data_IF_990206340069
#
_entry.id   IF_990206340069
#
_cell.length_a   1.000
_cell.length_b   1.000
_cell.length_c   1.000
_cell.angle_alpha   90.00
_cell.angle_beta   90.00
_cell.angle_gamma   90.00
#
_symmetry.space_group_name_H-M   'P 1'
#
loop_
_entity.id
_entity.type
_entity.pdbx_description
1 polymer ?
#
# COMPACT_ATOMS: atom_id res chain seq x y z
N UNK A 1 6.43 11.19 2.41
CA UNK A 1 5.32 10.95 2.58
C UNK A 1 5.01 9.55 3.06
N UNK A 2 4.95 9.18 3.81
CA UNK A 2 4.89 7.26 4.26
C UNK A 2 3.67 6.65 3.86
N UNK A 3 3.22 5.27 3.29
CA UNK A 3 2.29 4.36 2.85
C UNK A 3 1.05 5.03 3.95
N UNK A 4 1.49 4.87 5.70
CA UNK A 4 1.17 5.15 6.67
C UNK A 4 -0.01 6.24 6.07
N UNK A 5 0.87 7.12 5.98
CA UNK A 5 0.19 8.63 5.69
C UNK A 5 -0.60 8.88 4.79
N UNK A 6 -0.67 7.99 3.66
CA UNK A 6 -1.51 7.77 2.60
C UNK A 6 -2.66 6.88 3.01
N UNK A 7 -2.66 5.97 4.09
CA UNK A 7 -3.78 5.51 4.56
C UNK A 7 -4.64 6.14 5.03
N UNK A 8 -4.21 6.61 6.03
CA UNK A 8 -4.38 8.18 6.98
C UNK A 8 -5.37 8.88 6.29
N UNK A 9 -4.71 9.44 5.12
CA UNK A 9 -5.85 10.88 4.39
C UNK A 9 -6.88 9.62 3.73
N UNK A 10 -6.55 8.74 3.31
CA UNK A 10 -7.98 7.99 2.24
C UNK A 10 -8.72 7.48 3.46
N UNK A 11 -8.35 6.99 4.49
CA UNK A 11 -9.49 6.25 5.54
C UNK A 11 -9.05 4.78 5.00
N UNK A 12 -8.98 3.93 6.53
CA UNK A 12 -8.88 2.83 6.37
C UNK A 12 -10.42 1.84 5.96
N UNK A 13 -11.40 2.30 6.39
CA UNK A 13 -12.71 1.50 5.79
C UNK A 13 -13.07 1.97 4.54
N UNK A 14 -12.78 2.90 4.02
CA UNK A 14 -13.01 3.34 2.50
C UNK A 14 -12.14 3.06 1.37
N UNK A 15 -10.34 2.85 2.44
CA UNK A 15 -9.52 2.01 1.34
C UNK A 15 -9.93 0.42 1.17
N UNK A 16 -10.48 -0.30 2.23
CA UNK A 16 -10.35 -1.99 2.92
C UNK A 16 -11.40 -1.66 1.32
N UNK A 17 -12.64 -1.34 1.44
CA UNK A 17 -13.54 -1.23 0.27
C UNK A 17 -13.59 -1.08 -0.68
N UNK A 18 -12.57 -0.16 -1.71
CA UNK A 18 -11.78 0.28 -2.92
C UNK A 18 -11.26 -0.95 -3.61
N UNK A 19 -10.60 -1.66 -2.24
CA UNK A 19 -9.36 -2.74 -2.77
C UNK A 19 -10.14 -4.31 -2.81
N UNK A 20 -11.32 -4.23 -2.12
CA UNK A 20 -12.07 -4.99 -1.32
C UNK A 20 -11.50 -6.85 -0.50
N UNK A 21 -11.09 -5.86 0.61
CA UNK A 21 -10.41 -6.77 1.87
C UNK A 21 -11.17 -6.07 2.65
N UNK A 22 -10.52 -6.87 4.08
CA UNK A 22 -10.90 -6.07 5.47
C UNK A 22 -10.04 -5.07 5.51
N UNK A 23 -10.72 -4.65 6.97
CA UNK A 23 -9.91 -3.53 7.57
C UNK A 23 -8.81 -3.72 8.25
N UNK A 24 -8.59 -4.62 8.92
CA UNK A 24 -7.79 -5.78 9.20
C UNK A 24 -6.40 -5.68 8.57
N UNK A 25 -6.64 -6.09 7.00
CA UNK A 25 -5.51 -6.49 6.01
C UNK A 25 -5.16 -4.62 5.65
N UNK A 26 -5.74 -3.63 5.67
CA UNK A 26 -5.21 -2.40 5.84
C UNK A 26 -4.63 -1.75 6.94
N UNK A 27 -4.95 -2.17 8.12
CA UNK A 27 -4.20 -1.92 9.61
C UNK A 27 -2.89 -2.29 9.26
N UNK A 28 -2.90 -3.83 9.29
CA UNK A 28 -1.46 -4.31 8.66
C UNK A 28 -0.52 -4.06 7.73
N UNK A 29 -1.23 -3.35 6.35
CA UNK A 29 -0.27 -2.61 5.28
C UNK A 29 0.55 -1.49 6.18
N UNK A 30 -0.26 -1.10 7.01
CA UNK A 30 0.21 0.37 7.63
C UNK A 30 1.60 -0.06 8.39
N UNK A 31 2.10 -1.11 9.05
CA UNK A 31 2.51 -1.48 10.04
C UNK A 31 3.96 -2.22 9.01
N UNK A 32 3.50 -3.50 8.16
CA UNK A 32 4.47 -4.37 7.43
C UNK A 32 4.73 -3.70 5.91
N UNK A 33 4.04 -3.01 5.52
CA UNK A 33 3.68 -2.47 3.65
C UNK A 33 3.30 -2.96 3.15
N UNK A 34 2.88 -3.36 1.98
CA UNK A 34 2.18 -4.14 1.26
C UNK A 34 2.54 -5.56 1.00
N UNK A 35 1.46 -6.69 0.37
CA UNK A 35 1.78 -7.88 0.10
C UNK A 35 2.91 -7.96 -1.19
N UNK A 36 4.02 -8.63 -0.45
CA UNK A 36 4.86 -8.99 -1.60
C UNK A 36 4.65 -9.19 -2.94
N UNK A 37 5.23 -8.99 -3.77
CA UNK A 37 4.76 -9.78 -5.03
C UNK A 37 5.38 -11.14 -5.23
N UNK A 38 5.01 -12.48 -5.10
CA UNK A 38 5.32 -13.51 -4.87
C UNK A 38 3.94 -14.21 -5.61
N UNK A 39 3.44 -15.14 -6.54
CA UNK A 39 2.27 -15.82 -7.32
C UNK A 39 1.35 -15.10 -7.72
N UNK A 40 0.61 -15.51 -7.19
CA UNK A 40 -0.83 -14.57 -7.47
C UNK A 40 -0.70 -13.72 -6.13
N UNK A 41 -0.13 -13.33 -5.46
CA UNK A 41 0.01 -12.21 -4.34
C UNK A 41 0.46 -10.80 -5.80
N UNK A 42 0.84 -11.10 -6.38
CA UNK A 42 1.46 -9.84 -7.59
C UNK A 42 0.65 -9.39 -8.09
N UNK A 43 -0.55 -10.20 -8.50
CA UNK A 43 -1.81 -9.44 -9.17
C UNK A 43 -2.58 -9.02 -8.07
N UNK A 44 -2.61 -8.84 -6.95
CA UNK A 44 -3.21 -8.64 -6.01
C UNK A 44 -2.63 -6.87 -5.59
N UNK A 45 -1.11 -6.87 -5.11
CA UNK A 45 -0.41 -5.93 -5.08
C UNK A 45 -0.42 -4.59 -5.97
N UNK A 46 -0.38 -5.54 -7.29
CA UNK A 46 -1.13 -4.46 -8.47
C UNK A 46 -2.19 -3.90 -8.32
N UNK A 47 -3.12 -4.52 -8.20
CA UNK A 47 -4.66 -3.77 -8.06
C UNK A 47 -4.52 -2.63 -6.74
N UNK A 48 -3.93 -3.25 -5.45
CA UNK A 48 -3.98 -2.44 -4.31
C UNK A 48 -3.21 -1.07 -4.70
N UNK A 49 -2.36 -1.12 -5.42
CA UNK A 49 -1.32 0.25 -5.96
C UNK A 49 -2.00 0.82 -6.64
N UNK A 50 -2.79 0.63 -7.70
CA UNK A 50 -3.28 1.20 -8.52
C UNK A 50 -4.67 1.81 -7.99
N UNK A 51 -5.26 1.42 -6.64
CA UNK A 51 -6.26 1.62 -6.08
C UNK A 51 -6.16 2.69 -5.45
N UNK A 52 -4.64 2.28 -4.47
CA UNK A 52 -4.35 3.60 -3.57
C UNK A 52 -3.85 4.43 -4.69
N UNK A 53 -3.12 4.78 -5.36
CA UNK A 53 -2.66 5.76 -6.02
C UNK A 53 -3.59 6.65 -6.88
N UNK A 54 -4.73 5.95 -7.30
CA UNK A 54 -5.87 6.78 -7.75
C UNK A 54 -6.44 7.54 -6.55
N UNK A 55 -6.63 7.11 -5.19
CA UNK A 55 -7.43 7.58 -4.07
C UNK A 55 -6.74 8.83 -3.81
N UNK A 56 -5.12 7.99 -3.54
CA UNK A 56 -4.40 9.74 -2.98
C UNK A 56 -4.20 10.05 -4.16
N UNK A 57 -4.80 10.54 -5.53
CA UNK A 57 -4.71 11.66 -6.22
C UNK A 57 -3.10 11.55 -7.63
N UNK A 58 -2.18 10.18 -7.11
CA UNK A 58 -1.26 10.32 -7.48
C UNK A 58 -0.85 9.32 -8.84
N UNK A 59 -0.04 9.18 -9.33
CA UNK A 59 0.45 8.22 -10.51
C UNK A 59 1.00 6.81 -9.79
N UNK A 60 0.61 5.91 -10.44
CA UNK A 60 0.83 4.43 -9.74
C UNK A 60 2.92 4.34 -10.10
N UNK A 61 3.31 4.92 -10.52
CA UNK A 61 4.80 4.83 -10.58
C UNK A 61 5.31 5.46 -9.19
N UNK A 62 5.14 6.88 -8.75
CA UNK A 62 5.38 7.83 -7.91
C UNK A 62 4.73 6.73 -6.45
N UNK A 63 3.94 5.93 -6.43
CA UNK A 63 3.48 5.00 -5.20
C UNK A 63 4.95 3.91 -5.45
N UNK A 64 5.01 3.81 -6.25
CA UNK A 64 5.79 2.68 -6.40
C UNK A 64 7.05 2.96 -5.80
N UNK A 65 7.66 4.41 -6.40
CA UNK A 65 8.95 4.45 -5.79
C UNK A 65 8.65 4.50 -4.63
N UNK A 66 7.84 5.04 -3.95
CA UNK A 66 7.88 5.63 -2.18
C UNK A 66 7.72 4.32 -1.22
N UNK A 67 7.03 3.50 -1.88
CA UNK A 67 6.78 1.93 -0.98
C UNK A 67 8.61 1.49 -1.47
N UNK A 68 9.33 1.48 -2.23
CA UNK A 68 10.46 1.25 -2.70
C UNK A 68 11.51 1.47 -1.58
N UNK A 69 11.08 2.83 -1.26
CA UNK A 69 12.01 3.62 -0.52
C UNK A 69 11.94 2.82 0.70
N UNK A 70 10.60 2.93 1.32
CA UNK A 70 10.13 2.59 2.62
C UNK A 70 10.18 0.92 2.75
N UNK A 71 10.37 0.11 1.76
CA UNK A 71 11.04 -1.35 1.91
C UNK A 71 12.44 -1.89 2.24
N UNK A 72 13.57 -0.39 1.81
CA UNK A 72 14.45 -0.74 1.43
C UNK A 72 15.15 0.31 2.96
N UNK A 73 14.50 0.85 3.58
CA UNK A 73 14.38 1.64 4.69
C UNK A 73 14.39 0.63 6.07
N UNK A 74 13.88 0.00 5.35
CA UNK A 74 12.44 -0.99 6.68
C UNK A 74 13.64 -1.95 6.30
N UNK A 75 14.56 -2.41 5.57
CA UNK A 75 15.73 -4.00 5.26
C UNK A 75 16.68 -3.43 5.97
N UNK A 76 17.32 -1.71 5.88
CA UNK A 76 18.51 -1.53 6.72
C UNK A 76 18.41 -1.14 8.17
N UNK A 77 17.28 -1.05 8.54
CA UNK A 77 16.97 -0.92 10.15
C UNK A 77 16.57 -2.26 10.98
N UNK A 78 16.70 -3.54 10.27
CA UNK A 78 17.03 -4.84 10.77
C UNK A 78 17.94 -5.65 10.25
#
# INVERSE_FOLDING_TARGET
MMLKEIIDSIGTNRLARECGVTDVAVVSWKQKGLPVRRGNAQKRRAHYERVIARMAGMKVGELRELLAKEEAEHKQAA
#
